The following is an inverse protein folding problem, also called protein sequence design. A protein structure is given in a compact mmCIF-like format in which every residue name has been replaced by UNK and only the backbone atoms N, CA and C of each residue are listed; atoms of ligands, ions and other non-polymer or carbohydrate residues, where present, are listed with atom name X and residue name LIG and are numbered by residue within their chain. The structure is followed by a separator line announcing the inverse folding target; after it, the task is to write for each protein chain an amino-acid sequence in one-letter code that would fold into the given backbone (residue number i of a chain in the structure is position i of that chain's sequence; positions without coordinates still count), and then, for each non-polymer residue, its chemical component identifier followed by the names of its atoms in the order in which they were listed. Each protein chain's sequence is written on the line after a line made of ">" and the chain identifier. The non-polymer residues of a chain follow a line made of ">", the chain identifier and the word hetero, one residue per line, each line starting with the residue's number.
data_IF_153245154755
#
_entry.id   IF_153245154755
#
_cell.length_a   1.000
_cell.length_b   1.000
_cell.length_c   1.000
_cell.angle_alpha   90.00
_cell.angle_beta   90.00
_cell.angle_gamma   90.00
#
_symmetry.space_group_name_H-M   'P 1'
#
loop_
_entity.id
_entity.type
_entity.pdbx_description
1 polymer ?
#
# COMPACT_ATOMS: atom_id res chain seq x y z
N UNK A 1 10.78 -21.08 -0.42
CA UNK A 1 11.21 -19.72 -1.41
C UNK A 1 9.23 -19.23 -1.86
N UNK A 2 9.46 -17.92 -1.63
CA UNK A 2 8.62 -16.92 -1.69
C UNK A 2 8.31 -16.82 -2.97
N UNK A 3 6.89 -16.96 -3.83
CA UNK A 3 6.71 -16.23 -5.26
C UNK A 3 5.89 -14.98 -5.23
N UNK A 4 6.12 -14.26 -5.48
CA UNK A 4 5.31 -13.04 -5.55
C UNK A 4 4.84 -13.10 -7.28
N UNK A 5 3.25 -12.45 -6.65
CA UNK A 5 2.64 -12.63 -8.36
C UNK A 5 1.42 -11.95 -8.05
N UNK A 6 0.84 -11.42 -9.44
CA UNK A 6 -0.75 -10.55 -9.26
C UNK A 6 -1.76 -11.78 -8.78
N UNK A 7 -2.34 -11.03 -8.32
CA UNK A 7 -4.01 -12.36 -7.77
C UNK A 7 -4.59 -12.65 -8.56
N UNK A 8 -5.04 -13.30 -8.69
CA UNK A 8 -5.99 -14.25 -9.48
C UNK A 8 -7.59 -14.57 -8.79
N UNK A 9 -8.22 -14.57 -9.95
CA UNK A 9 -10.31 -14.88 -8.78
C UNK A 9 -9.76 -15.73 -7.88
N UNK A 10 -9.13 -16.82 -8.57
CA UNK A 10 -9.00 -17.88 -7.40
C UNK A 10 -8.85 -17.52 -5.90
N UNK A 11 -7.93 -16.48 -5.91
CA UNK A 11 -7.37 -15.86 -4.40
C UNK A 11 -7.93 -15.67 -3.91
N UNK A 12 -9.27 -14.83 -3.58
CA UNK A 12 -10.23 -13.95 -3.26
C UNK A 12 -9.90 -14.27 -1.98
N UNK A 13 -10.67 -15.73 -1.65
CA UNK A 13 -11.23 -16.32 -0.66
C UNK A 13 -10.19 -16.31 0.67
N UNK A 14 -9.04 -16.25 -0.20
CA UNK A 14 -7.45 -16.81 0.80
C UNK A 14 -6.93 -15.41 0.94
N UNK A 15 -7.21 -14.46 0.06
CA UNK A 15 -6.94 -12.88 0.48
C UNK A 15 -7.76 -12.37 1.47
N UNK A 16 -8.66 -12.81 1.46
CA UNK A 16 -10.02 -12.52 2.57
C UNK A 16 -9.19 -13.38 4.22
N UNK A 17 -8.90 -14.93 3.62
CA UNK A 17 -8.39 -15.26 5.05
C UNK A 17 -6.83 -14.68 5.93
N UNK A 18 -6.34 -14.12 4.70
CA UNK A 18 -5.01 -13.92 5.02
C UNK A 18 -5.38 -12.12 5.74
N UNK A 19 -6.08 -11.41 5.38
CA UNK A 19 -6.36 -10.14 5.95
C UNK A 19 -6.87 -10.13 7.65
N UNK A 20 -8.25 -10.98 7.57
CA UNK A 20 -8.50 -11.65 9.05
C UNK A 20 -7.60 -12.40 9.74
N UNK A 21 -6.93 -12.98 9.72
CA UNK A 21 -5.70 -13.25 10.33
C UNK A 21 -4.84 -12.79 10.91
N UNK A 22 -4.20 -12.00 9.73
CA UNK A 22 -3.40 -10.63 10.43
C UNK A 22 -3.62 -9.94 11.00
N UNK A 23 -4.73 -8.92 10.99
CA UNK A 23 -5.53 -7.90 11.58
C UNK A 23 -6.42 -8.95 12.59
N UNK A 24 -6.85 -9.92 12.68
CA UNK A 24 -7.68 -10.26 13.76
C UNK A 24 -8.60 -9.45 13.65
N UNK A 25 -9.47 -9.30 12.67
CA UNK A 25 -10.34 -8.38 12.31
C UNK A 25 -11.18 -8.35 10.83
N UNK A 26 -12.19 -7.98 10.80
CA UNK A 26 -12.87 -8.21 9.43
C UNK A 26 -12.56 -6.78 8.53
N UNK A 27 -12.25 -6.01 9.10
CA UNK A 27 -12.32 -4.42 8.51
C UNK A 27 -11.13 -4.80 7.29
N UNK A 28 -10.01 -4.62 7.14
CA UNK A 28 -8.96 -4.73 6.25
C UNK A 28 -9.78 -5.77 5.68
N UNK A 29 -10.07 -7.02 5.78
CA UNK A 29 -11.00 -7.87 4.55
C UNK A 29 -11.95 -7.15 3.69
N UNK A 30 -13.15 -6.88 4.14
CA UNK A 30 -13.89 -5.88 3.87
C UNK A 30 -13.58 -4.89 2.95
N UNK A 31 -12.56 -3.86 3.21
CA UNK A 31 -12.27 -2.80 2.43
C UNK A 31 -11.37 -3.24 1.65
N UNK A 32 -10.50 -4.17 1.32
CA UNK A 32 -10.41 -5.37 -0.26
C UNK A 32 -11.38 -5.56 -0.62
N UNK A 33 -12.46 -5.90 -0.51
CA UNK A 33 -13.75 -6.63 -0.68
C UNK A 33 -13.84 -4.85 -1.77
N UNK A 34 -14.18 -4.14 -0.97
CA UNK A 34 -14.92 -2.99 -1.30
C UNK A 34 -14.28 -1.85 -2.64
N UNK A 35 -12.60 -2.08 -2.51
CA UNK A 35 -11.79 -1.20 -3.38
C UNK A 35 -12.08 -2.13 -4.38
N UNK A 36 -12.42 -3.16 -4.45
CA UNK A 36 -12.26 -4.43 -5.70
C UNK A 36 -13.71 -4.37 -6.53
N UNK A 37 -14.35 -4.42 -6.03
CA UNK A 37 -15.73 -3.75 -6.32
C UNK A 37 -15.99 -2.53 -6.85
N UNK A 38 -15.36 -1.79 -6.47
CA UNK A 38 -15.43 0.15 -6.86
C UNK A 38 -14.71 0.34 -7.68
N UNK A 39 -13.54 -0.02 -7.80
CA UNK A 39 -11.94 0.48 -8.55
C UNK A 39 -11.25 -0.72 -9.56
N UNK A 40 -10.96 -0.31 -10.54
CA UNK A 40 -10.21 -1.23 -11.67
C UNK A 40 -8.75 -0.89 -11.28
N UNK A 41 -8.56 0.19 -11.12
CA UNK A 41 -7.28 0.66 -10.94
C UNK A 41 -6.41 0.41 -9.83
N UNK A 42 -6.31 -0.92 -9.57
CA UNK A 42 -5.77 -1.37 -8.19
C UNK A 42 -4.60 -2.26 -8.86
N UNK A 43 -3.45 -2.60 -7.76
CA UNK A 43 -2.52 -3.77 -8.07
C UNK A 43 -2.76 -4.34 -6.31
N UNK A 44 -3.13 -5.45 -6.48
CA UNK A 44 -3.10 -6.77 -5.88
C UNK A 44 -2.38 -7.58 -6.15
N UNK A 45 -1.22 -8.02 -5.27
CA UNK A 45 -0.02 -9.29 -5.14
C UNK A 45 -0.36 -10.01 -3.90
N UNK A 46 -0.23 -11.34 -4.48
CA UNK A 46 0.13 -12.46 -3.32
C UNK A 46 1.34 -12.90 -3.21
N UNK A 47 2.02 -13.30 -1.91
CA UNK A 47 2.61 -14.18 -1.61
C UNK A 47 2.70 -15.76 -1.42
N UNK A 48 2.96 -16.82 -2.42
CA UNK A 48 2.88 -17.53 -2.02
C UNK A 48 3.96 -18.74 -1.45
N UNK A 49 4.07 -19.63 -0.92
CA UNK A 49 4.47 -20.60 -0.31
C UNK A 49 3.63 -22.13 -0.47
N UNK A 50 4.71 -22.68 -0.72
CA UNK A 50 4.05 -23.85 -0.82
C UNK A 50 2.41 -24.49 -1.35
N UNK A 51 2.51 -23.37 -2.12
CA UNK A 51 1.11 -23.69 -3.27
C UNK A 51 -0.02 -23.18 -2.62
N UNK A 52 0.37 -22.65 -0.99
CA UNK A 52 -0.63 -21.52 -0.25
C UNK A 52 -0.12 -19.99 -0.46
N UNK A 53 -1.92 -19.10 -0.45
CA UNK A 53 -1.06 -17.79 -0.29
C UNK A 53 -0.93 -17.94 1.13
N UNK A 54 -0.24 -16.56 1.50
CA UNK A 54 0.23 -16.78 2.95
C UNK A 54 0.58 -15.00 3.19
N UNK A 55 0.65 -14.41 1.79
CA UNK A 55 0.76 -13.09 2.32
C UNK A 55 -0.05 -11.74 1.39
N UNK A 56 -0.75 -10.69 1.01
CA UNK A 56 -1.09 -9.89 0.31
C UNK A 56 -0.87 -8.62 0.32
N UNK A 57 -0.24 -7.95 -0.80
CA UNK A 57 -0.22 -6.23 -0.18
C UNK A 57 -1.35 -5.60 -1.50
N UNK A 58 -2.27 -4.58 -1.28
CA UNK A 58 -3.12 -4.31 -2.11
C UNK A 58 -2.38 -2.50 -2.42
N UNK A 59 -2.24 -2.14 -3.41
CA UNK A 59 -2.42 -0.44 -4.02
C UNK A 59 -3.19 -0.25 -4.49
N UNK A 60 -4.38 1.21 -4.40
CA UNK A 60 -4.86 1.88 -4.53
C UNK A 60 -5.03 3.48 -5.03
N UNK A 61 -5.39 3.83 -5.94
CA UNK A 61 -5.09 5.07 -6.12
C UNK A 61 -5.59 6.26 -5.10
N UNK A 62 -4.67 7.34 -4.96
CA UNK A 62 -4.21 8.43 -3.95
C UNK A 62 -4.28 9.16 -4.46
N UNK A 63 -4.27 10.53 -4.18
CA UNK A 63 -4.21 11.76 -4.69
C UNK A 63 -3.34 13.23 -3.53
N UNK A 64 -2.43 13.47 -4.03
CA UNK A 64 -2.36 14.80 -3.49
C UNK A 64 -2.49 16.30 -3.61
N UNK A 65 -3.55 16.85 -3.20
CA UNK A 65 -4.06 18.59 -3.21
C UNK A 65 -2.68 19.19 -2.97
N UNK A 66 -2.19 20.07 -4.18
CA UNK A 66 -1.33 21.08 -3.85
C UNK A 66 -1.72 22.18 -4.23
N UNK A 67 -1.66 23.49 -4.26
CA UNK A 67 -1.38 24.72 -4.64
C UNK A 67 -2.00 25.10 -6.23
N UNK A 68 -1.08 24.51 -7.13
CA UNK A 68 -0.83 24.41 -8.25
C UNK A 68 -1.43 23.52 -9.26
N UNK A 69 -1.62 21.95 -8.50
CA UNK A 69 -2.41 20.75 -9.18
C UNK A 69 -2.66 20.21 -8.39
N UNK A 70 -3.02 18.68 -8.56
CA UNK A 70 -3.19 17.34 -8.15
C UNK A 70 -2.50 16.30 -8.77
N UNK A 71 -1.82 15.52 -7.94
CA UNK A 71 -1.09 14.62 -8.40
C UNK A 71 -1.91 12.96 -7.63
N UNK A 72 -1.88 12.26 -9.08
CA UNK A 72 -2.46 10.89 -8.51
C UNK A 72 -0.73 9.86 -8.81
N UNK A 73 -1.06 9.13 -7.40
CA UNK A 73 -0.44 8.15 -7.63
C UNK A 73 -1.13 7.10 -6.33
N UNK A 74 -0.43 6.26 -5.63
CA UNK A 74 -0.66 5.25 -4.75
C UNK A 74 -0.80 5.31 -3.75
N UNK A 75 -1.79 4.27 -2.82
CA UNK A 75 -1.54 4.12 -1.44
C UNK A 75 -1.33 2.86 -0.72
N UNK A 76 -0.34 2.45 -0.31
CA UNK A 76 -0.43 0.95 0.32
C UNK A 76 -0.92 0.66 1.46
N UNK A 77 -2.15 -0.12 1.09
CA UNK A 77 -3.18 -0.17 2.20
C UNK A 77 -4.27 -1.61 1.64
N UNK A 78 -4.43 -2.81 2.15
CA UNK A 78 -3.52 -3.59 3.41
C UNK A 78 -2.57 -3.83 2.75
N UNK A 79 -1.60 -4.15 3.95
CA UNK A 79 -0.60 -5.36 3.91
C UNK A 79 -0.76 -6.58 5.14
N UNK A 80 -0.53 -7.91 4.22
CA UNK A 80 -1.28 -9.04 5.07
C UNK A 80 -0.13 -9.97 5.05
N UNK A 81 0.10 -10.31 6.39
CA UNK A 81 1.37 -11.86 6.07
C UNK A 81 0.53 -13.08 6.91
N UNK A 82 0.03 -14.09 6.95
CA UNK A 82 -0.43 -14.85 7.94
C UNK A 82 0.62 -14.85 9.43
N UNK A 83 0.14 -14.85 10.65
CA UNK A 83 0.75 -15.05 11.71
C UNK A 83 2.00 -16.12 11.52
N UNK A 84 1.63 -16.96 11.13
CA UNK A 84 2.43 -18.20 11.01
C UNK A 84 3.77 -17.93 9.89
N UNK A 85 3.95 -17.18 9.05
CA UNK A 85 4.68 -16.80 7.66
C UNK A 85 5.36 -15.25 8.13
N UNK A 86 5.03 -14.85 9.42
CA UNK A 86 5.69 -13.30 9.91
C UNK A 86 6.95 -13.66 10.09
N UNK A 87 7.85 -12.46 10.09
CA UNK A 87 9.14 -12.12 10.17
C UNK A 87 10.14 -13.48 9.77
N UNK A 88 9.86 -13.37 8.16
CA UNK A 88 10.08 -14.62 7.73
C UNK A 88 10.80 -13.83 5.93
N UNK A 89 10.42 -12.54 5.88
CA UNK A 89 11.11 -11.62 4.66
C UNK A 89 9.57 -11.53 3.83
N UNK A 90 8.16 -12.13 4.30
CA UNK A 90 7.06 -11.87 2.74
C UNK A 90 6.80 -10.79 2.78
N UNK A 91 6.41 -9.89 4.19
CA UNK A 91 6.00 -8.63 3.47
C UNK A 91 6.91 -7.78 3.10
N UNK A 92 8.38 -7.94 3.52
CA UNK A 92 9.24 -7.40 2.56
C UNK A 92 9.50 -7.47 1.34
N UNK A 93 9.15 -8.89 0.46
CA UNK A 93 8.97 -8.86 -0.35
C UNK A 93 7.82 -8.41 -1.48
N UNK A 94 7.10 -8.45 -0.93
CA UNK A 94 5.46 -7.87 -1.34
C UNK A 94 5.47 -6.23 -1.56
N UNK A 95 6.26 -5.53 -0.49
CA UNK A 95 6.67 -4.18 -0.35
C UNK A 95 8.01 -4.27 -1.96
N UNK A 96 8.81 -4.65 -1.83
CA UNK A 96 9.46 -4.20 -3.09
C UNK A 96 9.14 -4.67 -4.35
N UNK A 97 8.57 -5.71 -4.90
CA UNK A 97 7.29 -6.08 -5.94
C UNK A 97 6.94 -5.20 -5.87
N UNK A 98 5.53 -5.08 -5.26
CA UNK A 98 4.84 -3.94 -5.42
C UNK A 98 5.17 -2.56 -5.80
N UNK A 99 6.32 -1.76 -5.30
CA UNK A 99 7.25 -0.75 -5.32
C UNK A 99 7.94 -0.79 -6.70
N UNK A 100 8.43 -1.98 -7.38
CA UNK A 100 9.26 -1.73 -8.62
C UNK A 100 8.17 -1.89 -9.40
N UNK A 101 6.62 -2.78 -9.30
CA UNK A 101 5.70 -2.54 -10.49
C UNK A 101 5.26 -1.13 -10.45
N UNK A 102 4.85 -0.26 -9.75
CA UNK A 102 4.40 0.78 -9.73
C UNK A 102 5.65 2.08 -10.15
N UNK A 103 6.71 1.52 -10.06
CA UNK A 103 7.80 2.40 -10.69
C UNK A 103 7.42 2.05 -12.48
N UNK A 104 7.08 1.09 -12.75
CA UNK A 104 7.00 0.46 -14.38
C UNK A 104 6.03 1.23 -14.56
N UNK A 105 5.10 1.57 -13.91
CA UNK A 105 3.90 1.84 -14.73
C UNK A 105 3.49 3.48 -14.25
N UNK A 106 4.62 4.05 -13.50
CA UNK A 106 5.02 5.59 -14.09
C UNK A 106 4.11 6.05 -12.61
N UNK A 107 4.32 5.09 -11.31
CA UNK A 107 3.77 6.45 -10.31
C UNK A 107 4.21 7.17 -10.03
N UNK A 108 3.77 8.44 -9.86
CA UNK A 108 5.18 9.55 -9.18
C UNK A 108 5.35 9.17 -7.54
N UNK A 109 4.25 8.52 -6.91
CA UNK A 109 4.76 8.72 -5.17
C UNK A 109 3.83 7.23 -5.02
N UNK A 110 4.07 6.98 -3.77
CA UNK A 110 3.27 6.08 -2.61
C UNK A 110 3.14 6.20 -1.21
N UNK A 111 1.61 6.73 -0.89
CA UNK A 111 1.83 6.96 0.54
C UNK A 111 1.24 5.91 1.58
N UNK A 112 1.90 5.61 2.50
CA UNK A 112 1.73 4.92 3.55
C UNK A 112 1.24 5.12 5.09
N UNK A 113 0.17 4.49 5.77
CA UNK A 113 0.22 4.81 7.10
C UNK A 113 0.48 3.84 8.00
N UNK A 114 1.90 3.84 8.40
CA UNK A 114 2.27 2.37 8.94
C UNK A 114 3.36 2.63 10.17
N UNK A 115 4.18 1.73 10.51
CA UNK A 115 5.29 1.73 11.60
C UNK A 115 6.75 2.56 10.88
N UNK A 116 6.61 3.35 11.57
CA UNK A 116 8.36 4.21 11.70
C UNK A 116 9.49 3.55 11.29
N UNK A 117 9.13 2.58 12.03
CA UNK A 117 10.34 1.63 11.87
C UNK A 117 10.30 0.61 11.00
N UNK A 118 9.38 0.37 10.10
CA UNK A 118 9.31 -0.84 8.69
C UNK A 118 9.88 -0.08 7.88
N UNK A 119 8.79 1.07 7.22
CA UNK A 119 9.00 1.49 5.96
C UNK A 119 10.39 2.13 5.29
N UNK A 120 10.68 2.75 6.74
CA UNK A 120 11.97 3.40 5.75
C UNK A 120 12.95 2.86 5.20
N UNK A 121 12.68 1.45 5.56
CA UNK A 121 14.30 0.05 4.58
C UNK A 121 14.02 0.19 3.36
N UNK A 122 12.40 0.94 2.67
CA UNK A 122 12.41 1.12 1.46
C UNK A 122 12.61 1.90 0.35
N UNK A 123 12.78 3.20 1.65
CA UNK A 123 12.96 4.61 1.12
C UNK A 123 11.67 5.25 1.47
N UNK A 124 10.86 5.10 2.11
CA UNK A 124 9.69 6.23 2.75
C UNK A 124 10.52 6.98 3.79
N UNK A 125 9.82 8.56 3.81
CA UNK A 125 10.16 9.09 4.61
C UNK A 125 8.67 9.82 5.34
N UNK A 126 8.94 10.41 6.92
CA UNK A 126 7.34 11.04 6.92
C UNK A 126 7.13 12.30 5.75
N UNK A 127 6.08 12.15 5.68
CA UNK A 127 5.42 13.01 4.10
C UNK A 127 5.65 13.97 5.13
N UNK A 128 5.52 15.06 5.94
CA UNK A 128 5.67 16.01 6.56
C UNK A 128 7.03 16.64 6.09
N UNK A 129 7.85 15.66 5.74
CA UNK A 129 9.36 16.28 4.98
C UNK A 129 8.78 17.37 3.75
N UNK A 130 8.27 16.44 3.32
CA UNK A 130 7.81 17.57 1.92
C UNK A 130 6.42 18.06 2.20
N UNK A 131 6.36 18.74 3.03
CA UNK A 131 4.80 19.64 3.76
C UNK A 131 3.67 18.66 3.42
N UNK A 132 3.45 17.84 3.10
CA UNK A 132 2.39 16.62 2.63
C UNK A 132 1.86 16.09 3.89
N UNK A 133 0.65 15.99 4.11
CA UNK A 133 0.28 16.05 5.49
C UNK A 133 -1.37 14.68 5.10
N UNK A 134 -1.58 14.08 6.11
CA UNK A 134 -3.12 13.30 5.82
C UNK A 134 -4.15 13.64 6.11
N UNK A 135 -4.86 13.60 5.26
CA UNK A 135 -6.48 13.97 5.70
C UNK A 135 -7.01 13.51 6.90
N UNK A 136 -6.21 12.73 7.73
CA UNK A 136 -6.73 12.19 8.70
C UNK A 136 -5.58 12.67 10.18
N UNK A 137 -6.18 13.11 11.18
CA UNK A 137 -4.81 13.35 12.13
C UNK A 137 -4.43 11.59 12.78
N UNK A 138 -3.37 12.15 12.51
CA UNK A 138 -2.65 10.70 12.78
C UNK A 138 -0.89 11.34 13.29
N UNK A 139 -0.16 11.10 14.08
CA UNK A 139 1.42 10.88 14.49
C UNK A 139 2.23 11.57 12.87
N UNK A 140 3.00 12.21 13.09
CA UNK A 140 3.71 12.55 11.77
C UNK A 140 4.92 11.70 11.44
N UNK A 141 5.32 10.96 12.38
CA UNK A 141 6.37 9.72 11.92
C UNK A 141 5.56 8.24 11.08
N UNK A 142 4.39 8.21 11.33
CA UNK A 142 3.16 7.34 11.31
C UNK A 142 3.08 7.51 9.69
N UNK A 143 2.53 8.63 9.25
CA UNK A 143 2.03 9.03 7.49
C UNK A 143 3.40 9.61 7.28
N UNK A 144 3.65 8.46 5.88
CA UNK A 144 5.16 8.35 5.41
C UNK A 144 4.76 7.89 3.86
N UNK A 145 5.71 8.81 3.08
CA UNK A 145 5.81 8.98 1.27
C UNK A 145 6.92 8.53 1.08
N UNK A 146 6.51 7.72 -0.38
CA UNK A 146 7.95 7.55 -1.27
C UNK A 146 7.40 8.13 -2.41
N UNK A 147 8.81 8.56 -2.93
CA UNK A 147 8.68 9.47 -3.74
C UNK A 147 9.19 8.50 -5.06
N UNK A 148 8.64 8.26 -6.30
CA UNK A 148 9.23 7.49 -7.55
C UNK A 148 9.48 8.33 -8.50
N UNK A 149 8.77 9.33 -9.26
CA UNK A 149 9.29 10.17 -9.64
C UNK A 149 9.50 11.41 -9.00
N UNK A 150 10.97 11.87 -9.14
CA UNK A 150 11.40 13.47 -8.31
C UNK A 150 10.28 14.46 -9.21
N UNK A 151 10.63 14.63 -10.67
CA UNK A 151 9.97 15.36 -11.53
C UNK A 151 8.34 15.52 -11.59
N UNK A 152 8.17 14.89 -11.15
CA UNK A 152 6.30 15.34 -10.89
C UNK A 152 5.89 15.82 -9.52
N UNK A 153 7.00 14.93 -8.79
CA UNK A 153 6.50 15.57 -7.09
C UNK A 153 7.55 16.52 -6.68
N UNK A 154 8.26 17.27 -7.64
CA UNK A 154 8.58 18.60 -7.13
C UNK A 154 8.08 19.49 -7.14
N UNK A 155 8.27 20.07 -5.85
CA UNK A 155 7.10 21.27 -5.66
C UNK A 155 6.22 20.81 -4.81
N UNK A 156 5.70 20.08 -4.89
CA UNK A 156 4.31 19.83 -4.00
C UNK A 156 4.06 19.29 -3.03
N UNK A 157 3.44 20.17 -2.24
CA UNK A 157 2.45 20.00 -0.74
C UNK A 157 1.63 20.08 -0.54
N UNK A 158 1.08 19.61 0.00
CA UNK A 158 -0.52 19.36 0.61
C UNK A 158 -1.10 18.53 1.44
N UNK A 159 -1.99 18.12 0.77
CA UNK A 159 -2.91 17.19 1.67
C UNK A 159 -3.40 15.98 0.74
N UNK A 160 -2.84 14.98 1.26
CA UNK A 160 -2.68 13.48 0.52
C UNK A 160 -4.10 13.28 0.83
N UNK A 161 -4.73 11.98 -0.08
CA UNK A 161 -6.37 11.91 -0.08
C UNK A 161 -6.14 10.25 -0.55
N UNK A 162 -7.21 9.63 0.33
CA UNK A 162 -6.95 7.97 0.05
C UNK A 162 -8.43 8.19 -0.72
N UNK A 163 -9.09 7.18 -1.07
CA UNK A 163 -10.23 6.60 -1.92
C UNK A 163 -11.23 6.44 -0.84
N UNK A 164 -12.32 7.13 -1.32
CA UNK A 164 -13.64 7.10 -0.08
C UNK A 164 -14.18 6.16 0.87
N UNK A 165 -13.32 4.46 0.19
CA UNK A 165 -13.73 3.27 0.86
C UNK A 165 -12.97 3.44 1.95
N UNK A 166 -12.01 3.94 2.54
CA UNK A 166 -11.04 4.11 3.64
C UNK A 166 -11.91 4.85 4.49
N UNK A 167 -12.68 5.29 4.53
CA UNK A 167 -13.51 6.16 5.31
C UNK A 167 -14.69 5.87 6.23
#
# INVERSE_FOLDING_TARGET
>A
MIEIRDEQPKDMEAIREVNVRAFGQMQEADLVDKLRQNCDDLLSLVAVMQNKVVGHILFSPASIKSKARTVQGMALAPMAVLPEFQQRGVGSELVRTGIAELKRRLSPFVIVLGHAGYYPRFGFQPAAVYGIRSEWEVPDDAFMLLVLDESEMRGISGVALYRPEFT
#
